data_IF_477277168254
#
_entry.id   IF_477277168254
#
_cell.length_a   1.000
_cell.length_b   1.000
_cell.length_c   1.000
_cell.angle_alpha   90.00
_cell.angle_beta   90.00
_cell.angle_gamma   90.00
#
_symmetry.space_group_name_H-M   'P 1'
#
loop_
_entity.id
_entity.type
_entity.pdbx_description
1 polymer ?
#
# COMPACT_ATOMS: atom_id res chain seq x y z
N UNK A 1 3.48 11.66 42.22
CA UNK A 1 2.54 12.51 41.57
C UNK A 1 2.78 12.87 40.47
N UNK A 2 2.25 11.93 39.20
CA UNK A 2 2.79 12.62 37.75
C UNK A 2 1.46 14.07 37.23
N UNK A 3 1.99 14.86 36.72
CA UNK A 3 1.29 15.75 35.70
C UNK A 3 0.76 15.53 34.90
N UNK A 4 -0.84 15.69 35.09
CA UNK A 4 -1.53 15.30 34.15
C UNK A 4 -1.60 16.38 32.75
N UNK A 5 -1.49 15.44 31.65
CA UNK A 5 -0.77 16.26 30.60
C UNK A 5 -1.64 17.07 30.12
N UNK A 6 -1.30 18.62 30.06
CA UNK A 6 -2.10 19.63 29.27
C UNK A 6 -1.91 19.89 28.57
N UNK A 7 -2.08 19.70 27.19
CA UNK A 7 -1.57 19.98 26.12
C UNK A 7 -2.67 19.78 24.55
N UNK A 8 -2.61 20.25 23.48
CA UNK A 8 -3.09 19.48 22.65
C UNK A 8 -2.43 18.87 21.64
N UNK A 9 -2.39 17.56 21.41
CA UNK A 9 -2.25 16.17 20.61
C UNK A 9 -2.13 16.50 19.36
N UNK A 10 -1.45 17.77 18.69
CA UNK A 10 -1.54 18.14 17.53
C UNK A 10 -0.87 16.65 16.51
N UNK A 11 -1.51 16.43 15.52
CA UNK A 11 -0.80 15.65 14.09
C UNK A 11 0.26 16.52 13.98
N UNK A 12 1.58 15.96 13.89
CA UNK A 12 2.84 16.63 13.20
C UNK A 12 2.45 16.98 11.76
N UNK A 13 3.49 17.02 10.84
CA UNK A 13 3.14 17.62 9.57
C UNK A 13 4.64 16.99 9.20
N UNK A 14 5.68 16.09 9.46
CA UNK A 14 6.81 15.69 9.20
C UNK A 14 6.47 14.89 8.32
N UNK A 15 7.86 14.56 7.55
CA UNK A 15 7.95 13.66 6.77
C UNK A 15 7.14 12.05 7.16
N UNK A 16 7.61 11.74 8.16
CA UNK A 16 6.83 10.55 8.58
C UNK A 16 5.31 10.60 8.47
N UNK A 17 5.09 11.32 9.09
CA UNK A 17 3.58 11.86 9.06
C UNK A 17 2.68 11.26 7.78
N UNK A 18 3.76 12.34 6.83
CA UNK A 18 3.04 12.19 5.34
C UNK A 18 3.15 10.92 4.86
N UNK A 19 4.34 10.08 5.14
CA UNK A 19 4.46 8.94 4.90
C UNK A 19 3.15 7.74 5.21
N UNK A 20 2.88 7.87 6.50
CA UNK A 20 1.66 7.24 7.38
C UNK A 20 0.53 7.75 6.75
N UNK A 21 0.32 8.85 6.37
CA UNK A 21 -0.75 9.04 5.43
C UNK A 21 -0.93 8.27 4.04
N UNK A 22 0.20 8.83 3.88
CA UNK A 22 -0.10 7.95 1.90
C UNK A 22 -0.31 6.42 2.35
N UNK A 23 0.08 5.67 3.46
CA UNK A 23 0.16 4.20 3.90
C UNK A 23 -1.11 3.74 4.07
N UNK A 24 -1.65 5.03 4.58
CA UNK A 24 -3.24 4.40 5.02
C UNK A 24 -4.47 4.36 3.57
N UNK A 25 -3.77 5.72 2.49
CA UNK A 25 -4.52 5.02 1.43
C UNK A 25 -4.43 3.78 0.39
N UNK A 26 -2.98 3.23 0.60
CA UNK A 26 -2.54 2.23 0.21
C UNK A 26 -3.58 0.96 -0.25
N UNK A 27 -3.84 0.73 -1.42
CA UNK A 27 -5.08 -0.80 -1.65
C UNK A 27 -4.14 -1.50 -2.38
N UNK A 28 -4.17 -2.51 -2.25
CA UNK A 28 -3.29 -3.42 -3.09
C UNK A 28 -4.26 -4.43 -4.10
N UNK A 29 -5.77 -4.56 -4.09
CA UNK A 29 -6.67 -4.95 -4.88
C UNK A 29 -6.45 -5.41 -6.75
N UNK A 30 -6.00 -4.16 -6.77
CA UNK A 30 -5.32 -4.31 -8.33
C UNK A 30 -4.55 -5.01 -8.02
N UNK A 31 -3.37 -5.23 -8.13
CA UNK A 31 -2.21 -5.58 -7.85
C UNK A 31 -2.50 -7.27 -7.95
N UNK A 32 -1.95 -7.77 -8.80
CA UNK A 32 -1.22 -8.98 -8.89
C UNK A 32 0.00 -9.58 -7.68
N UNK A 33 0.73 -9.17 -8.15
CA UNK A 33 2.12 -9.30 -7.99
C UNK A 33 3.62 -8.06 -7.79
N UNK A 34 3.86 -7.59 -7.01
CA UNK A 34 4.76 -6.66 -6.67
C UNK A 34 6.04 -7.23 -6.36
N UNK A 35 6.95 -7.11 -7.54
CA UNK A 35 8.46 -7.34 -7.80
C UNK A 35 9.25 -5.96 -7.25
N UNK A 36 10.38 -6.45 -6.02
CA UNK A 36 11.33 -5.42 -5.85
C UNK A 36 12.53 -5.60 -5.72
N UNK A 37 13.21 -5.41 -7.10
CA UNK A 37 14.60 -5.41 -7.71
C UNK A 37 15.80 -4.35 -6.65
N UNK A 38 16.45 -4.75 -6.01
CA UNK A 38 17.55 -3.74 -5.45
C UNK A 38 18.53 -4.54 -5.32
N UNK A 39 20.16 -3.73 -5.73
CA UNK A 39 21.46 -4.53 -5.29
C UNK A 39 21.78 -3.74 -3.48
N UNK A 40 21.86 -4.15 -2.59
CA UNK A 40 21.95 -3.69 -1.50
C UNK A 40 23.10 -3.15 -0.74
N UNK A 41 24.42 -3.59 -1.99
CA UNK A 41 25.73 -2.64 -1.44
C UNK A 41 25.34 -1.30 -2.59
N UNK A 42 24.52 -1.14 -3.34
CA UNK A 42 24.17 0.57 -4.26
C UNK A 42 23.58 1.41 -3.18
N UNK A 43 24.07 2.24 -3.49
CA UNK A 43 24.29 3.82 -2.53
C UNK A 43 22.75 4.27 -2.62
N UNK A 44 21.99 4.30 -3.69
CA UNK A 44 20.64 4.87 -3.53
C UNK A 44 19.26 3.76 -3.31
N UNK A 45 20.08 2.44 -2.12
CA UNK A 45 18.97 1.86 -2.37
C UNK A 45 17.84 1.99 -0.81
N UNK A 46 18.31 2.88 -0.08
CA UNK A 46 18.03 2.84 1.36
C UNK A 46 16.08 2.98 1.00
N UNK A 47 15.54 4.01 -0.01
CA UNK A 47 14.64 4.26 0.13
C UNK A 47 13.75 3.00 -0.56
N UNK A 48 14.09 2.45 -1.98
CA UNK A 48 13.46 1.13 -2.09
C UNK A 48 13.22 -0.06 -0.99
N UNK A 49 14.31 0.39 -0.17
CA UNK A 49 14.31 -0.79 1.06
C UNK A 49 13.38 -0.43 1.93
N UNK A 50 13.24 0.71 2.45
CA UNK A 50 12.18 1.66 3.51
C UNK A 50 10.55 1.34 2.70
N UNK A 51 10.67 1.34 1.49
CA UNK A 51 9.12 1.14 0.56
C UNK A 51 8.75 -0.64 1.00
N UNK A 52 9.47 -1.49 0.59
CA UNK A 52 9.64 -3.01 0.79
C UNK A 52 9.28 -3.28 2.03
N UNK A 53 9.79 -2.18 2.99
CA UNK A 53 9.46 -2.75 4.95
C UNK A 53 7.93 -2.41 4.83
N UNK A 54 7.52 -0.74 4.58
CA UNK A 54 6.23 -0.59 4.43
C UNK A 54 5.01 -1.83 3.62
N UNK A 55 4.99 -1.86 2.35
CA UNK A 55 4.30 -2.90 1.79
C UNK A 55 4.63 -4.17 2.15
N UNK A 56 5.76 -5.24 3.52
CA UNK A 56 5.22 -6.26 3.88
C UNK A 56 4.69 -6.24 5.27
N UNK A 57 4.10 -4.91 5.24
CA UNK A 57 3.36 -5.26 6.83
C UNK A 57 1.97 -5.64 6.68
N UNK A 58 2.02 -5.86 7.37
CA UNK A 58 0.49 -7.12 7.94
C UNK A 58 -0.94 -6.12 7.34
N UNK A 59 -0.82 -5.21 7.62
CA UNK A 59 -2.03 -3.98 7.39
C UNK A 59 -2.08 -4.26 5.83
N UNK A 60 -1.04 -3.76 5.15
CA UNK A 60 -1.83 -3.98 3.76
C UNK A 60 -1.49 -4.77 2.85
N UNK A 61 -0.72 -6.08 3.28
CA UNK A 61 -1.05 -7.32 2.69
C UNK A 61 -2.66 -7.96 3.37
N UNK A 62 -2.94 -7.92 4.04
CA UNK A 62 -4.68 -7.74 4.53
C UNK A 62 -5.77 -7.18 3.07
N UNK A 63 -5.17 -6.10 2.50
CA UNK A 63 -6.00 -4.89 1.46
C UNK A 63 -6.00 -6.61 0.76
N UNK A 64 -5.19 -7.16 0.17
CA UNK A 64 -5.50 -8.20 -1.26
C UNK A 64 -3.89 -9.59 -0.95
N UNK A 65 -4.91 -10.46 -0.09
CA UNK A 65 -4.05 -11.55 0.30
C UNK A 65 -3.49 -12.35 -0.68
N UNK A 66 -3.75 -12.16 -2.17
CA UNK A 66 -4.03 -13.03 -2.98
C UNK A 66 -2.68 -12.18 -3.92
N UNK A 67 -2.28 -10.99 -3.37
CA UNK A 67 -0.87 -10.40 -4.13
C UNK A 67 0.01 -10.87 -3.62
N UNK A 68 1.15 -11.02 -4.43
CA UNK A 68 2.70 -11.53 -4.19
C UNK A 68 3.39 -10.70 -4.12
N UNK A 69 4.01 -10.63 -2.94
CA UNK A 69 4.95 -9.69 -2.62
C UNK A 69 6.54 -10.69 -2.95
N UNK A 70 7.14 -9.89 -3.88
CA UNK A 70 8.38 -11.00 -4.62
C UNK A 70 9.42 -9.72 -3.70
N UNK A 71 10.88 -10.27 -3.38
CA UNK A 71 12.03 -9.44 -3.57
C UNK A 71 13.20 -10.19 -4.51
N UNK A 72 13.67 -9.27 -4.98
CA UNK A 72 14.79 -9.73 -5.91
C UNK A 72 16.42 -9.06 -5.24
N UNK A 73 16.91 -9.92 -4.66
CA UNK A 73 18.38 -9.19 -4.21
C UNK A 73 18.88 -9.12 -5.38
N UNK A 74 20.09 -8.74 -6.04
CA UNK A 74 21.07 -8.78 -6.73
C UNK A 74 22.15 -8.22 -6.40
N UNK A 75 23.35 -8.41 -7.43
CA UNK A 75 24.94 -7.89 -7.05
C UNK A 75 25.55 -7.38 -8.18
N UNK A 76 24.79 -6.76 -9.30
CA UNK A 76 25.11 -6.54 -10.17
C UNK A 76 25.25 -4.65 -10.50
N UNK A 77 25.38 -3.83 -9.20
CA UNK A 77 25.13 -2.01 -9.23
C UNK A 77 24.18 -1.57 -10.01
N UNK A 78 22.74 -2.76 -10.16
CA UNK A 78 21.87 -2.18 -11.27
C UNK A 78 21.00 -1.27 -10.53
N UNK A 79 20.09 -0.16 -11.11
CA UNK A 79 19.27 0.26 -10.51
C UNK A 79 18.07 -0.32 -10.40
N UNK A 80 17.93 0.36 -8.78
CA UNK A 80 15.94 0.21 -7.83
C UNK A 80 14.95 -0.25 -8.57
N UNK A 81 14.87 -1.37 -8.52
CA UNK A 81 13.30 -1.07 -9.69
C UNK A 81 12.09 -1.84 -8.98
N UNK A 82 11.26 -1.13 -9.06
CA UNK A 82 9.79 -1.53 -8.42
C UNK A 82 8.64 -1.72 -9.64
N UNK A 83 8.32 -3.33 -9.49
CA UNK A 83 7.38 -4.04 -11.12
C UNK A 83 6.52 -4.16 -10.55
N UNK A 84 4.77 -3.39 -10.83
CA UNK A 84 3.60 -4.43 -10.53
C UNK A 84 3.23 -4.78 -11.71
N UNK A 85 2.45 -5.90 -11.12
CA UNK A 85 2.11 -6.78 -12.48
C UNK A 85 0.35 -6.03 -11.80
N UNK A 86 -0.44 -6.09 -12.84
CA UNK A 86 -2.12 -5.30 -12.18
C UNK A 86 -2.88 -7.15 -12.72
N UNK A 87 -3.57 -7.13 -11.76
CA UNK A 87 -4.67 -8.77 -11.68
C UNK A 87 -4.78 -8.23 -13.48
N UNK A 88 -5.74 -9.56 -13.98
CA UNK A 88 -5.75 -9.62 -15.70
C UNK A 88 -6.83 -9.05 -16.23
N UNK A 89 -7.89 -9.27 -14.44
CA UNK A 89 -9.61 -9.02 -15.05
C UNK A 89 -9.60 -7.06 -15.32
N UNK A 90 -8.43 -6.73 -14.55
CA UNK A 90 -8.60 -4.96 -14.16
C UNK A 90 -7.52 -4.86 -15.44
N UNK A 91 -6.74 -5.35 -15.74
CA UNK A 91 -6.12 -4.68 -16.97
C UNK A 91 -6.39 -4.47 -18.26
N UNK A 92 -7.90 -5.21 -18.55
CA UNK A 92 -8.94 -5.28 -19.46
C UNK A 92 -9.53 -3.87 -19.46
N UNK A 93 -10.14 -3.40 -18.14
CA UNK A 93 -11.05 -2.33 -18.26
C UNK A 93 -9.53 -1.06 -18.16
N UNK A 94 -8.47 -1.04 -17.83
CA UNK A 94 -7.65 0.15 -17.47
C UNK A 94 -6.25 -0.26 -18.64
N UNK A 95 -6.20 -1.57 -19.59
CA UNK A 95 -5.33 -1.37 -21.06
C UNK A 95 -3.95 -1.05 -20.38
N UNK A 96 -3.50 -1.27 -19.16
CA UNK A 96 -2.52 -1.10 -18.69
C UNK A 96 -1.98 -2.76 -17.73
N UNK A 97 -0.77 -3.37 -18.27
CA UNK A 97 -1.01 -4.72 -17.59
C UNK A 97 0.47 -4.74 -16.55
N UNK A 98 1.37 -3.67 -17.01
CA UNK A 98 2.24 -3.52 -15.62
C UNK A 98 3.16 -2.29 -15.72
N UNK A 99 3.21 -1.46 -14.10
CA UNK A 99 3.58 -0.24 -14.05
C UNK A 99 4.83 -1.05 -13.57
N UNK A 100 6.48 0.16 -13.84
CA UNK A 100 7.62 -0.07 -13.26
C UNK A 100 8.14 1.15 -13.23
N UNK A 101 8.59 1.08 -11.58
CA UNK A 101 8.80 2.13 -10.96
C UNK A 101 10.85 2.28 -11.30
N UNK A 102 11.46 2.94 -12.06
CA UNK A 102 12.36 3.35 -11.46
C UNK A 102 12.81 4.16 -10.15
N UNK A 103 13.23 3.39 -9.21
CA UNK A 103 13.57 4.13 -7.73
C UNK A 103 15.24 4.78 -7.51
N UNK A 104 15.72 4.42 -8.55
CA UNK A 104 17.25 5.32 -7.86
C UNK A 104 17.05 6.56 -7.73
N UNK A 105 16.80 7.62 -8.04
CA UNK A 105 16.34 9.21 -7.57
C UNK A 105 14.78 9.35 -6.71
N UNK A 106 13.95 8.09 -6.18
CA UNK A 106 12.74 8.16 -5.78
C UNK A 106 12.84 8.37 -4.40
N UNK A 107 12.26 9.20 -3.35
CA UNK A 107 11.74 8.94 -2.23
C UNK A 107 11.09 7.74 -1.99
N UNK A 108 10.73 7.15 -0.57
CA UNK A 108 9.86 6.30 -0.34
C UNK A 108 8.43 7.08 -0.05
N UNK A 109 8.43 8.23 0.07
CA UNK A 109 7.08 9.02 -0.01
C UNK A 109 6.95 8.94 -1.60
N UNK A 110 7.69 9.68 -2.10
CA UNK A 110 7.18 9.50 -4.18
C UNK A 110 6.58 8.34 -4.84
N UNK A 111 7.18 7.34 -3.83
CA UNK A 111 6.68 5.76 -4.37
C UNK A 111 5.59 5.21 -3.63
N UNK A 112 5.41 5.99 -2.80
CA UNK A 112 4.00 5.82 -2.10
C UNK A 112 2.85 6.42 -2.59
N UNK A 113 3.23 7.84 -3.06
CA UNK A 113 1.84 8.93 -3.80
C UNK A 113 2.21 8.31 -5.78
N UNK A 114 2.98 7.57 -5.91
CA UNK A 114 2.88 7.35 -7.11
C UNK A 114 1.90 5.91 -7.20
N UNK A 115 2.16 4.94 -6.77
CA UNK A 115 1.31 3.81 -6.14
C UNK A 115 -0.01 3.97 -6.14
N UNK A 116 -0.17 5.22 -5.06
CA UNK A 116 -1.60 5.94 -4.65
C UNK A 116 -2.25 6.28 -5.82
N UNK A 117 -1.48 6.97 -6.97
CA UNK A 117 -1.79 7.92 -7.78
C UNK A 117 -2.48 6.44 -9.12
N UNK A 118 -1.92 5.52 -8.85
CA UNK A 118 -1.40 4.54 -10.49
C UNK A 118 -2.30 3.35 -10.06
N UNK A 119 -2.36 3.08 -8.66
CA UNK A 119 -3.08 1.12 -8.48
C UNK A 119 -4.28 1.66 -7.77
N UNK A 120 -4.21 2.03 -6.53
CA UNK A 120 -5.40 2.66 -5.53
C UNK A 120 -6.50 3.05 -6.16
N UNK A 121 -6.84 3.55 -7.27
CA UNK A 121 -7.66 3.80 -8.24
C UNK A 121 -8.40 3.33 -9.24
N UNK A 122 -7.59 2.28 -9.59
CA UNK A 122 -7.75 1.07 -10.20
C UNK A 122 -8.46 -0.64 -9.59
N UNK A 123 -8.74 0.23 -8.55
CA UNK A 123 -9.51 -0.85 -7.23
C UNK A 123 -10.57 -0.82 -7.29
N UNK A 124 -11.12 -2.27 -7.64
CA UNK A 124 -13.13 -2.26 -8.17
C UNK A 124 -13.28 -1.47 -6.58
N UNK A 125 -14.94 -0.84 -6.98
CA UNK A 125 -15.25 -0.48 -5.37
C UNK A 125 -15.92 -1.73 -4.43
N UNK A 126 -15.37 -1.16 -3.72
CA UNK A 126 -16.00 -2.43 -2.37
C UNK A 126 -17.75 -2.05 -2.52
N UNK A 127 -18.33 -3.48 -3.26
CA UNK A 127 -19.53 -3.27 -3.20
C UNK A 127 -20.01 -3.63 -1.43
N UNK A 128 -20.40 -2.60 -0.97
CA UNK A 128 -20.96 -3.02 0.78
C UNK A 128 -22.15 -4.26 0.95
N UNK A 129 -21.90 -5.03 0.68
CA UNK A 129 -22.71 -6.19 1.06
C UNK A 129 -23.64 -5.84 2.28
N UNK A 130 -24.75 -5.26 2.47
CA UNK A 130 -25.58 -4.85 3.11
C UNK A 130 -26.26 -5.82 3.71
N UNK A 131 -26.47 -5.34 5.14
CA UNK A 131 -26.90 -5.85 6.41
C UNK A 131 -26.63 -6.94 6.92
N UNK A 132 -25.57 -7.06 7.89
CA UNK A 132 -26.27 -8.44 8.88
C UNK A 132 -27.13 -8.25 9.52
N UNK A 133 -28.21 -8.68 9.06
CA UNK A 133 -29.29 -8.75 9.77
C UNK A 133 -29.35 -9.64 10.87
N UNK A 134 -28.87 -9.09 12.20
CA UNK A 134 -29.03 -9.68 13.61
C UNK A 134 -30.76 -9.82 14.12
N UNK A 135 -30.47 -11.05 14.71
CA UNK A 135 -32.07 -11.54 14.83
C UNK A 135 -32.93 -10.86 16.57
N UNK A 136 -31.93 -9.62 15.98
CA UNK A 136 -32.85 -8.85 17.11
C UNK A 136 -34.04 -8.08 16.65
N UNK A 137 -33.70 -7.49 15.64
CA UNK A 137 -34.91 -6.78 14.60
C UNK A 137 -36.08 -7.67 14.45
N UNK A 138 -35.91 -9.01 14.26
CA UNK A 138 -37.37 -9.46 14.31
C UNK A 138 -38.32 -9.98 15.44
N UNK A 139 -37.90 -9.14 16.81
CA UNK A 139 -38.77 -9.27 18.38
C UNK A 139 -39.33 -8.02 18.34
N UNK A 140 -39.05 -7.06 17.43
CA UNK A 140 -39.67 -5.99 17.57
C UNK A 140 -41.07 -5.58 16.69
N UNK A 141 -41.49 -6.78 15.91
CA UNK A 141 -42.31 -6.64 14.91
C UNK A 141 -43.69 -7.56 15.40
N UNK A 142 -43.82 -7.83 16.64
CA UNK A 142 -45.34 -8.77 17.49
C UNK A 142 -45.25 -7.30 18.78
N UNK A 143 -45.86 -6.80 18.31
CA UNK A 143 -46.85 -5.46 19.20
C UNK A 143 -47.99 -4.86 18.77
#
# INVERSE_FOLDING_TARGET
>A
MSIPYSGTIRRSGGVVSAIAKQLRAVNLKAAKRITVKFDPFGDNVTHTRNFLHYMSSRKISLTNPNCVLKTEVVCDRSEPTVDITIVPSIAETASLKKVTFKSGNLTCLELLQLLNKHITPLAPAEQITTTISTKLEKKGKRK
#
